data_IF_751701873602
#
_entry.id   IF_751701873602
#
_cell.length_a   1.000
_cell.length_b   1.000
_cell.length_c   1.000
_cell.angle_alpha   90.00
_cell.angle_beta   90.00
_cell.angle_gamma   90.00
#
_symmetry.space_group_name_H-M   'P 1'
#
loop_
_entity.id
_entity.type
_entity.pdbx_description
1 polymer ?
#
# COMPACT_ATOMS: atom_id res chain seq x y z
N UNK A 1 7.18 31.22 2.44
CA UNK A 1 7.11 29.60 1.78
C UNK A 1 6.71 29.04 2.41
N UNK A 2 6.48 29.20 4.20
CA UNK A 2 6.49 28.65 5.20
C UNK A 2 4.75 28.35 5.42
N UNK A 3 3.50 28.85 4.80
CA UNK A 3 2.14 29.34 5.37
C UNK A 3 1.35 27.78 4.08
N UNK A 4 2.12 27.14 3.58
CA UNK A 4 1.12 26.64 2.57
C UNK A 4 0.98 25.43 2.87
N UNK A 5 2.03 24.59 3.61
CA UNK A 5 1.52 23.29 4.20
C UNK A 5 0.61 23.00 4.88
N UNK A 6 0.31 23.73 6.14
CA UNK A 6 -0.51 23.46 7.28
C UNK A 6 -2.24 23.76 6.36
N UNK A 7 -2.32 24.54 5.31
CA UNK A 7 -3.70 24.63 4.92
C UNK A 7 -3.85 24.13 4.46
N UNK A 8 -3.22 22.95 3.11
CA UNK A 8 -3.52 21.67 2.87
C UNK A 8 -3.42 20.45 3.66
N UNK A 9 -3.34 20.56 5.00
CA UNK A 9 -3.29 19.21 5.16
C UNK A 9 -4.75 18.92 5.80
N UNK A 10 -5.35 19.76 5.97
CA UNK A 10 -6.77 19.85 6.70
C UNK A 10 -7.49 19.40 5.23
N UNK A 11 -7.53 19.61 4.34
CA UNK A 11 -8.55 19.18 2.90
C UNK A 11 -7.77 17.44 2.52
N UNK A 12 -6.71 17.93 2.32
CA UNK A 12 -6.32 16.12 2.57
C UNK A 12 -6.82 15.38 3.49
N UNK A 13 -6.87 15.37 4.62
CA UNK A 13 -7.15 14.48 5.66
C UNK A 13 -9.12 14.37 5.20
N UNK A 14 -9.40 15.51 5.39
CA UNK A 14 -10.53 15.31 4.41
C UNK A 14 -11.22 14.16 3.69
N UNK A 15 -10.65 14.50 2.89
CA UNK A 15 -10.72 13.58 1.69
C UNK A 15 -9.93 11.75 1.75
N UNK A 16 -9.12 11.97 2.62
CA UNK A 16 -8.81 10.48 2.77
C UNK A 16 -10.20 9.24 2.78
N UNK A 17 -9.93 8.26 2.16
CA UNK A 17 -10.88 6.90 2.10
C UNK A 17 -11.14 6.06 3.32
N UNK A 18 -11.40 7.44 4.99
CA UNK A 18 -11.39 6.75 5.91
C UNK A 18 -12.31 5.64 6.15
N UNK A 19 -13.33 5.68 5.72
CA UNK A 19 -14.20 4.28 5.66
C UNK A 19 -13.46 2.75 4.87
N UNK A 20 -12.87 3.20 4.36
CA UNK A 20 -11.75 1.73 4.05
C UNK A 20 -10.90 1.63 4.99
N UNK A 21 -9.78 2.43 4.93
CA UNK A 21 -8.82 2.43 6.02
C UNK A 21 -9.41 1.94 7.70
N UNK A 22 -10.60 2.24 8.07
CA UNK A 22 -11.15 2.12 9.55
C UNK A 22 -11.50 0.61 9.35
N UNK A 23 -12.44 0.49 8.33
CA UNK A 23 -12.67 -1.08 8.28
C UNK A 23 -11.95 -1.98 7.94
N UNK A 24 -10.23 -1.79 6.98
CA UNK A 24 -9.37 -2.57 7.16
C UNK A 24 -8.82 -2.75 8.72
N UNK A 25 -8.45 -1.75 9.39
CA UNK A 25 -7.83 -1.46 10.50
C UNK A 25 -8.33 -2.17 11.27
N UNK A 26 -9.79 -2.38 11.25
CA UNK A 26 -10.87 -2.63 12.58
C UNK A 26 -10.86 -4.15 11.97
N UNK A 27 -10.93 -4.87 11.13
CA UNK A 27 -10.68 -5.88 10.63
C UNK A 27 -9.60 -6.71 10.76
N UNK A 28 -8.39 -5.69 10.46
CA UNK A 28 -7.24 -6.58 10.90
C UNK A 28 -7.20 -6.54 12.58
N UNK A 29 -7.83 -5.28 13.10
CA UNK A 29 -7.40 -5.69 14.87
C UNK A 29 -8.26 -7.04 15.06
N UNK A 30 -9.26 -7.64 14.82
CA UNK A 30 -10.44 -8.17 14.94
C UNK A 30 -9.60 -9.77 14.70
N UNK A 31 -8.84 -9.89 13.64
CA UNK A 31 -8.27 -11.27 13.37
C UNK A 31 -7.08 -11.30 14.24
N UNK A 32 -6.13 -10.25 14.69
CA UNK A 32 -5.13 -10.35 15.69
C UNK A 32 -5.88 -10.82 17.37
N UNK A 33 -6.72 -10.24 17.14
CA UNK A 33 -7.42 -10.29 18.56
C UNK A 33 -8.18 -12.08 18.87
N UNK A 34 -8.72 -12.30 17.57
CA UNK A 34 -9.69 -13.60 17.80
C UNK A 34 -9.10 -14.76 18.52
N UNK A 35 -8.13 -15.10 18.12
CA UNK A 35 -7.23 -16.09 18.81
C UNK A 35 -7.82 -15.77 20.88
N UNK A 36 -7.05 -14.60 20.61
CA UNK A 36 -6.78 -14.22 22.27
C UNK A 36 -8.67 -14.21 22.68
N UNK A 37 -9.31 -13.80 21.91
CA UNK A 37 -10.65 -13.59 22.27
C UNK A 37 -11.78 -14.91 22.98
N UNK A 38 -10.89 -16.20 22.21
CA UNK A 38 -11.63 -17.46 22.33
C UNK A 38 -10.68 -18.25 22.77
N UNK A 39 -9.45 -17.78 23.27
CA UNK A 39 -8.78 -18.32 24.69
C UNK A 39 -8.07 -19.79 24.02
N UNK A 40 -7.61 -19.34 22.16
CA UNK A 40 -7.55 -20.10 21.48
C UNK A 40 -5.63 -20.10 21.53
N UNK A 41 -4.66 -20.83 21.80
CA UNK A 41 -3.08 -21.07 21.70
C UNK A 41 -2.86 -21.32 20.36
N UNK A 42 -2.48 -20.25 19.29
CA UNK A 42 -2.62 -20.48 17.95
C UNK A 42 -0.74 -21.29 18.29
N UNK A 43 -0.70 -21.50 17.36
CA UNK A 43 0.73 -22.18 17.08
C UNK A 43 1.19 -21.52 15.76
N UNK A 44 2.78 -21.37 15.62
CA UNK A 44 3.15 -20.67 14.97
C UNK A 44 3.15 -20.16 13.34
N UNK A 45 3.22 -21.63 12.73
CA UNK A 45 2.33 -21.04 11.40
C UNK A 45 1.02 -20.55 11.41
N UNK A 46 0.51 -20.79 12.41
CA UNK A 46 -0.99 -19.79 11.81
C UNK A 46 -0.98 -18.83 12.56
N UNK A 47 -0.28 -18.33 13.65
CA UNK A 47 0.10 -17.07 13.74
C UNK A 47 0.89 -16.24 12.55
N UNK A 48 2.16 -16.80 12.14
CA UNK A 48 2.59 -16.30 10.77
C UNK A 48 1.25 -16.28 9.68
N UNK A 49 0.41 -16.98 9.58
CA UNK A 49 -0.68 -17.01 8.57
C UNK A 49 -1.62 -15.63 8.65
N UNK A 50 -2.13 -16.31 9.88
CA UNK A 50 -2.47 -14.72 10.83
C UNK A 50 -2.34 -13.34 10.52
N UNK A 51 -0.78 -13.32 10.74
CA UNK A 51 -0.61 -11.74 10.81
C UNK A 51 -0.25 -11.31 8.80
N UNK A 52 0.52 -12.73 8.28
CA UNK A 52 0.38 -12.06 6.63
C UNK A 52 -1.24 -12.18 5.99
N UNK A 53 -2.26 -12.41 6.81
CA UNK A 53 -3.29 -11.96 6.53
C UNK A 53 -4.23 -10.29 7.05
N UNK A 54 -3.26 -9.96 8.18
CA UNK A 54 -3.25 -8.59 8.82
C UNK A 54 -2.84 -7.92 7.62
N UNK A 55 -1.44 -8.13 7.33
CA UNK A 55 -1.24 -6.92 6.74
C UNK A 55 -1.27 -7.24 5.44
N UNK A 56 -1.90 -8.24 4.85
CA UNK A 56 -2.93 -8.27 3.28
C UNK A 56 -3.71 -7.46 3.87
N UNK A 57 -5.03 -7.12 4.88
CA UNK A 57 -5.88 -6.69 4.98
C UNK A 57 -5.63 -4.88 5.16
N UNK A 58 -4.72 -4.35 5.67
CA UNK A 58 -3.83 -3.44 5.66
C UNK A 58 -3.76 -2.52 4.52
N UNK A 59 -2.92 -3.42 3.20
CA UNK A 59 -2.71 -2.95 2.39
C UNK A 59 -3.84 -2.89 1.36
N UNK A 60 -4.95 -3.79 1.71
CA UNK A 60 -6.15 -3.78 0.87
C UNK A 60 -6.70 -1.94 1.51
N UNK A 61 -6.28 -1.59 2.49
CA UNK A 61 -7.06 -0.16 3.00
C UNK A 61 -6.65 0.63 1.91
N UNK A 62 -4.85 0.74 1.95
CA UNK A 62 -4.02 1.46 1.49
C UNK A 62 -4.73 1.55 0.05
N UNK A 63 -4.75 0.60 -0.87
CA UNK A 63 -4.84 0.54 -2.18
C UNK A 63 -6.02 1.71 -2.78
N UNK A 64 -7.05 2.11 -1.37
CA UNK A 64 -8.18 2.81 -1.92
C UNK A 64 -7.61 4.31 -1.82
N UNK A 65 -6.22 4.85 -1.36
CA UNK A 65 -5.12 5.65 -0.62
C UNK A 65 -5.72 6.59 -2.05
N UNK A 66 -5.42 6.21 -3.41
CA UNK A 66 -5.18 6.87 -4.25
C UNK A 66 -6.76 7.05 -4.99
N UNK A 67 -7.60 6.57 -4.52
CA UNK A 67 -9.11 6.58 -5.39
C UNK A 67 -9.35 8.49 -5.03
N UNK A 68 -9.72 8.73 -6.07
CA UNK A 68 -10.08 10.11 -6.07
C UNK A 68 -12.05 10.16 -6.80
N UNK A 69 -12.60 10.21 -6.62
CA UNK A 69 -14.01 10.02 -7.16
C UNK A 69 -14.48 11.02 -7.20
N UNK A 70 -13.80 12.42 -7.21
CA UNK A 70 -13.93 13.93 -7.72
C UNK A 70 -13.11 13.90 -9.00
N UNK A 71 -12.22 13.06 -9.67
CA UNK A 71 -11.53 13.26 -10.43
C UNK A 71 -12.03 14.11 -11.41
N UNK A 72 -13.46 14.13 -12.10
CA UNK A 72 -13.75 14.51 -13.15
C UNK A 72 -14.22 15.84 -12.77
N UNK A 73 -14.23 16.83 -11.55
CA UNK A 73 -14.39 17.99 -11.36
C UNK A 73 -13.30 18.77 -10.99
N UNK A 74 -12.16 17.68 -10.35
CA UNK A 74 -10.67 18.90 -10.23
C UNK A 74 -9.78 18.78 -10.95
N UNK A 75 -10.02 18.37 -12.76
CA UNK A 75 -9.04 18.45 -12.82
C UNK A 75 -8.46 19.35 -13.96
N UNK A 76 -9.33 20.95 -13.44
CA UNK A 76 -8.14 21.74 -13.87
C UNK A 76 -7.58 22.89 -12.36
N UNK A 77 -7.43 21.90 -11.61
CA UNK A 77 -6.39 22.09 -9.72
C UNK A 77 -5.16 22.37 -10.34
N UNK A 78 -4.25 23.49 -10.21
CA UNK A 78 -3.37 23.76 -11.02
C UNK A 78 -1.77 22.59 -9.91
N UNK A 79 -2.24 22.26 -9.00
CA UNK A 79 -1.52 21.67 -7.85
C UNK A 79 -1.04 20.20 -8.50
N UNK A 80 0.36 19.35 -8.11
CA UNK A 80 0.92 18.81 -8.77
C UNK A 80 0.11 17.75 -8.52
N UNK A 81 0.19 16.21 -8.71
CA UNK A 81 0.02 15.20 -8.60
C UNK A 81 0.62 14.80 -7.38
N UNK A 82 2.00 14.62 -7.52
CA UNK A 82 2.94 13.90 -6.79
C UNK A 82 2.55 14.47 -5.29
N UNK A 83 2.45 15.26 -5.28
CA UNK A 83 2.83 16.14 -3.63
C UNK A 83 1.37 15.77 -3.06
N UNK A 84 0.20 15.74 -3.94
CA UNK A 84 -1.14 15.26 -3.14
C UNK A 84 -0.65 13.63 -2.51
N UNK A 85 -0.48 12.74 -3.15
CA UNK A 85 0.02 11.65 -3.26
C UNK A 85 0.76 11.37 -2.26
N UNK A 86 1.87 11.97 -1.85
CA UNK A 86 2.58 12.04 -0.72
C UNK A 86 2.35 12.47 0.19
N UNK A 87 1.60 13.89 0.31
CA UNK A 87 1.22 13.82 2.02
C UNK A 87 -0.19 12.90 2.08
N UNK A 88 -0.75 12.06 1.57
CA UNK A 88 -1.45 11.33 1.86
C UNK A 88 -1.06 10.07 2.72
N UNK A 89 -0.17 9.61 2.08
CA UNK A 89 1.07 8.88 2.69
C UNK A 89 1.36 8.94 3.45
N UNK A 90 1.80 10.54 3.71
CA UNK A 90 2.71 11.36 5.18
C UNK A 90 1.81 10.72 6.16
N UNK A 91 0.47 11.31 6.32
CA UNK A 91 -0.82 11.24 7.30
C UNK A 91 -1.08 10.17 7.39
N UNK A 92 -1.49 9.42 6.72
CA UNK A 92 -1.40 8.24 7.26
C UNK A 92 -0.43 6.90 7.30
N UNK A 93 0.87 7.21 7.32
CA UNK A 93 1.87 6.08 7.81
C UNK A 93 2.31 5.86 9.38
N UNK A 94 2.01 7.15 10.12
CA UNK A 94 2.20 7.12 11.42
C UNK A 94 0.98 6.44 12.09
N UNK A 95 -0.10 6.81 11.58
CA UNK A 95 -1.51 5.81 11.93
C UNK A 95 -1.48 4.23 11.51
N UNK A 96 -0.38 4.08 10.30
CA UNK A 96 -0.76 2.57 10.09
C UNK A 96 0.47 1.93 10.43
N UNK A 97 1.25 3.07 11.03
CA UNK A 97 2.98 2.09 11.90
C UNK A 97 2.25 1.70 13.56
N UNK A 98 1.57 2.76 13.77
CA UNK A 98 0.83 2.43 15.53
C UNK A 98 -0.20 1.24 15.29
N UNK A 99 -1.17 1.37 14.67
CA UNK A 99 -1.79 0.24 14.25
C UNK A 99 -0.96 -1.19 14.01
N UNK A 100 -0.34 -0.91 13.14
CA UNK A 100 0.42 -2.46 12.93
C UNK A 100 1.41 -2.73 14.40
N UNK A 101 1.57 -1.91 15.20
CA UNK A 101 2.42 -2.32 16.61
C UNK A 101 1.52 -2.04 17.23
N UNK A 102 0.22 -2.21 17.17
CA UNK A 102 -0.89 -2.81 18.31
C UNK A 102 -1.05 -4.27 17.45
N UNK A 103 -1.30 -4.61 16.47
CA UNK A 103 -1.22 -5.44 15.89
C UNK A 103 -0.46 -6.39 16.59
N UNK A 104 1.07 -6.37 15.94
CA UNK A 104 2.20 -7.34 16.59
C UNK A 104 1.82 -7.40 18.63
N UNK A 105 1.72 -6.06 19.26
CA UNK A 105 1.17 -6.59 20.66
C UNK A 105 -0.26 -7.40 21.06
N UNK A 106 -0.62 -7.36 20.32
CA UNK A 106 -2.30 -8.01 20.22
C UNK A 106 -1.77 -10.08 20.28
N UNK A 107 -0.43 -10.09 19.56
CA UNK A 107 -0.45 -11.58 19.30
C UNK A 107 0.69 -12.00 20.49
N UNK A 108 0.30 -13.35 21.05
CA UNK A 108 0.76 -14.17 22.13
C UNK A 108 2.39 -13.92 21.32
N UNK A 109 3.70 -13.53 22.44
CA UNK A 109 5.03 -13.90 22.35
C UNK A 109 5.45 -14.94 22.01
N UNK A 110 4.56 -16.16 22.45
CA UNK A 110 5.01 -17.62 22.45
C UNK A 110 5.23 -18.07 21.03
N UNK A 111 4.57 -17.76 20.44
CA UNK A 111 4.21 -18.09 18.60
C UNK A 111 4.83 -16.80 17.88
N UNK A 112 5.18 -15.75 17.79
CA UNK A 112 4.93 -14.86 17.38
C UNK A 112 6.70 -15.06 16.69
N UNK A 113 6.45 -14.51 15.33
CA UNK A 113 7.67 -15.06 14.60
C UNK A 113 8.69 -13.73 14.79
N UNK A 114 9.70 -13.40 14.11
CA UNK A 114 10.61 -12.14 14.28
C UNK A 114 9.95 -11.19 13.74
N UNK A 115 9.69 -9.75 14.64
CA UNK A 115 9.23 -9.00 14.11
C UNK A 115 9.39 -8.25 13.11
N UNK A 116 10.92 -7.95 12.64
CA UNK A 116 11.39 -7.55 11.85
C UNK A 116 10.89 -7.81 10.19
N UNK A 117 10.83 -9.36 10.61
CA UNK A 117 10.84 -10.06 9.09
C UNK A 117 9.69 -10.23 8.95
N UNK A 118 8.53 -10.10 9.51
CA UNK A 118 6.82 -9.83 9.70
C UNK A 118 6.44 -8.61 9.43
N UNK A 119 7.40 -7.56 9.19
CA UNK A 119 7.10 -5.78 8.94
C UNK A 119 7.52 -5.57 8.00
N UNK A 120 8.55 -6.73 7.41
CA UNK A 120 9.14 -6.64 6.34
C UNK A 120 7.88 -7.24 4.95
N UNK A 121 7.32 -8.32 5.50
CA UNK A 121 6.50 -8.67 4.87
C UNK A 121 5.16 -7.40 4.14
N UNK A 122 4.71 -7.15 5.67
CA UNK A 122 4.03 -6.06 5.74
C UNK A 122 4.16 -5.11 4.52
N UNK A 123 5.32 -4.68 4.78
CA UNK A 123 5.96 -3.39 4.16
C UNK A 123 5.88 -3.68 2.91
N UNK A 124 6.17 -4.45 1.87
CA UNK A 124 6.31 -5.48 0.64
C UNK A 124 4.72 -4.57 0.35
N UNK A 125 3.65 -5.55 1.12
CA UNK A 125 2.50 -5.86 0.41
C UNK A 125 1.51 -3.74 0.62
N UNK A 126 2.40 -3.48 1.44
CA UNK A 126 1.99 -1.84 1.32
C UNK A 126 2.70 -1.17 -0.05
N UNK A 127 3.79 -1.01 -0.01
CA UNK A 127 4.21 -0.61 -1.13
C UNK A 127 3.95 -0.92 -2.20
N UNK A 128 3.36 -2.64 -2.60
CA UNK A 128 2.97 -3.16 -4.09
C UNK A 128 1.68 -2.27 -4.10
N UNK A 129 0.86 -2.27 -2.75
CA UNK A 129 -0.62 -1.51 -3.24
C UNK A 129 -0.57 -0.25 -3.78
N UNK A 130 0.97 0.62 -3.41
CA UNK A 130 0.72 2.17 -3.57
C UNK A 130 1.20 1.83 -4.82
N UNK A 131 2.36 1.35 -5.42
CA UNK A 131 3.06 1.42 -6.68
C UNK A 131 1.81 0.98 -7.62
N UNK A 132 1.24 0.19 -7.40
CA UNK A 132 0.26 -0.42 -8.17
C UNK A 132 -0.98 0.63 -8.68
N UNK A 133 -1.39 0.98 -7.29
CA UNK A 133 -2.38 2.35 -7.72
C UNK A 133 -1.99 3.84 -8.36
N UNK A 134 -0.37 3.93 -8.17
CA UNK A 134 0.38 4.93 -8.94
C UNK A 134 0.59 4.30 -10.23
N UNK A 135 0.58 2.90 -10.83
CA UNK A 135 1.04 2.63 -11.94
C UNK A 135 -0.42 2.68 -13.01
N UNK A 136 -1.48 1.94 -12.12
CA UNK A 136 -2.80 2.27 -13.20
C UNK A 136 -3.02 3.37 -13.23
N UNK A 137 -3.02 4.33 -12.19
CA UNK A 137 -3.12 5.82 -12.50
C UNK A 137 -2.48 6.94 -13.55
N UNK A 138 -1.34 6.15 -14.19
CA UNK A 138 -0.44 6.51 -14.88
C UNK A 138 -0.64 5.85 -16.43
N UNK A 139 -1.37 4.84 -15.93
CA UNK A 139 -1.13 3.98 -17.51
C UNK A 139 -2.83 3.45 -18.06
N UNK A 140 -3.35 4.03 -17.03
CA UNK A 140 -5.11 4.16 -17.46
C UNK A 140 -5.37 5.69 -17.03
N UNK A 141 -6.78 5.94 -17.92
CA UNK A 141 -7.55 7.07 -17.80
C UNK A 141 -8.89 6.42 -16.52
N UNK A 142 -8.63 5.49 -15.29
CA UNK A 142 -9.40 4.79 -14.36
C UNK A 142 -9.65 6.11 -13.38
N UNK A 143 -11.13 5.98 -12.76
CA UNK A 143 -11.30 7.31 -12.59
C UNK A 143 -10.50 6.36 -10.80
N UNK A 144 -10.77 4.96 -10.33
CA UNK A 144 -11.22 4.47 -9.14
C UNK A 144 -10.44 3.07 -9.26
N UNK A 145 -8.79 3.47 -9.56
CA UNK A 145 -7.94 2.22 -8.85
C UNK A 145 -8.02 1.29 -8.08
N UNK A 146 -8.48 1.62 -7.34
CA UNK A 146 -8.38 0.74 -5.37
C UNK A 146 -9.31 -0.39 -5.58
N UNK A 147 -10.47 -0.65 -6.54
CA UNK A 147 -10.57 -2.32 -6.53
C UNK A 147 -10.32 -2.96 -7.48
N UNK A 148 -9.22 -2.44 -8.40
CA UNK A 148 -8.64 -3.53 -9.20
C UNK A 148 -7.30 -3.64 -8.83
N UNK A 149 -6.27 -2.88 -8.27
CA UNK A 149 -5.21 -3.29 -7.11
C UNK A 149 -5.58 -4.12 -6.01
N UNK A 150 -7.00 -3.67 -5.27
CA UNK A 150 -7.24 -5.09 -4.01
C UNK A 150 -7.68 -6.34 -4.71
N UNK A 151 -8.22 -6.57 -5.85
CA UNK A 151 -8.57 -7.68 -6.74
C UNK A 151 -7.30 -8.53 -6.65
N UNK A 152 -6.20 -7.51 -7.63
CA UNK A 152 -4.96 -7.92 -7.94
C UNK A 152 -3.90 -8.45 -6.79
N UNK A 153 -4.20 -8.42 -5.28
CA UNK A 153 -3.29 -8.41 -4.16
C UNK A 153 -4.11 -9.46 -3.97
N UNK A 154 -5.43 -9.32 -3.60
CA UNK A 154 -5.87 -10.87 -3.30
C UNK A 154 -5.65 -12.11 -4.45
N UNK A 155 -5.67 -11.96 -5.62
CA UNK A 155 -5.44 -13.05 -6.31
C UNK A 155 -3.60 -13.34 -6.23
N UNK A 156 -3.18 -12.54 -6.39
CA UNK A 156 -1.65 -12.08 -5.89
C UNK A 156 -1.38 -13.53 -4.60
N UNK A 157 -2.26 -12.87 -3.25
CA UNK A 157 -2.17 -13.36 -2.45
C UNK A 157 -2.20 -15.19 -2.08
N UNK A 158 -3.17 -15.46 -2.97
CA UNK A 158 -3.73 -16.70 -3.51
C UNK A 158 -2.72 -17.26 -4.47
N UNK A 159 -2.49 -17.08 -5.50
CA UNK A 159 -1.68 -17.71 -6.44
C UNK A 159 -0.29 -18.15 -6.21
N UNK A 160 0.56 -16.53 -5.51
CA UNK A 160 1.90 -16.76 -5.37
C UNK A 160 2.08 -18.06 -4.55
N UNK A 161 1.29 -18.03 -3.28
CA UNK A 161 2.20 -19.53 -2.87
C UNK A 161 1.73 -20.44 -3.59
N UNK A 162 1.07 -20.85 -4.74
CA UNK A 162 -0.02 -21.89 -5.15
C UNK A 162 1.61 -22.11 -6.64
N UNK A 163 1.78 -21.21 -6.84
CA UNK A 163 2.34 -21.16 -8.25
C UNK A 163 4.19 -20.94 -7.90
N UNK A 164 4.51 -20.14 -6.75
CA UNK A 164 5.89 -20.28 -6.60
C UNK A 164 6.45 -21.80 -6.45
N UNK A 165 7.72 -21.50 -7.21
CA UNK A 165 8.72 -22.74 -7.19
C UNK A 165 8.89 -23.07 -5.95
N UNK A 166 9.21 -24.29 -5.50
CA UNK A 166 9.72 -24.40 -4.39
C UNK A 166 11.42 -24.08 -3.77
N UNK A 167 12.06 -23.98 -5.02
CA UNK A 167 13.53 -23.64 -4.82
C UNK A 167 13.42 -21.42 -4.17
N UNK A 168 12.35 -21.05 -4.99
CA UNK A 168 12.16 -19.69 -4.61
C UNK A 168 11.71 -19.25 -2.81
N UNK A 169 10.96 -20.28 -2.27
CA UNK A 169 11.14 -20.62 -0.91
C UNK A 169 10.32 -19.35 -0.20
N UNK A 170 9.85 -18.39 -0.92
CA UNK A 170 9.50 -16.98 -0.24
C UNK A 170 8.24 -17.10 0.76
N UNK A 171 7.65 -18.18 0.97
CA UNK A 171 6.80 -18.64 2.22
C UNK A 171 6.95 -20.12 2.94
N UNK A 172 8.30 -19.83 3.31
CA UNK A 172 8.32 -20.60 4.55
C UNK A 172 7.93 -20.39 6.02
N UNK A 173 8.43 -21.36 6.99
CA UNK A 173 8.02 -21.15 8.38
C UNK A 173 9.21 -20.36 8.93
N UNK A 174 9.07 -20.07 10.14
CA UNK A 174 9.55 -19.24 10.98
C UNK A 174 10.70 -20.90 11.30
N UNK A 175 10.88 -21.93 11.33
CA UNK A 175 11.43 -22.88 11.72
C UNK A 175 12.47 -23.56 10.30
N UNK A 176 12.23 -22.86 9.13
CA UNK A 176 12.64 -23.26 7.85
C UNK A 176 14.09 -22.50 8.30
N UNK A 177 15.23 -24.00 7.86
CA UNK A 177 16.58 -23.01 7.86
C UNK A 177 16.52 -21.89 6.60
N UNK A 178 15.98 -21.92 5.55
CA UNK A 178 15.60 -21.15 4.59
C UNK A 178 15.11 -20.14 4.89
N UNK A 179 14.36 -19.46 6.26
CA UNK A 179 13.89 -18.55 6.49
C UNK A 179 14.57 -17.16 6.33
N UNK A 180 15.98 -16.72 6.41
CA UNK A 180 16.59 -15.46 6.20
C UNK A 180 16.70 -15.56 5.07
N UNK A 181 17.58 -16.40 3.77
CA UNK A 181 17.13 -16.10 2.34
C UNK A 181 15.89 -15.99 1.80
N UNK A 182 14.57 -16.26 2.50
CA UNK A 182 13.39 -15.78 2.14
C UNK A 182 13.01 -14.44 2.30
N UNK A 183 13.53 -13.98 3.39
CA UNK A 183 13.76 -12.11 4.02
C UNK A 183 14.27 -11.36 2.55
N UNK A 184 15.71 -11.73 2.60
CA UNK A 184 16.43 -11.65 1.24
C UNK A 184 15.47 -11.39 -0.10
N UNK A 185 14.96 -12.28 -0.12
CA UNK A 185 14.07 -12.10 -1.46
C UNK A 185 12.97 -10.79 -1.04
N UNK A 186 12.39 -11.29 0.02
CA UNK A 186 11.17 -10.50 -0.01
C UNK A 186 11.37 -8.62 0.39
N UNK A 187 12.99 -8.24 0.56
CA UNK A 187 13.78 -6.98 0.67
C UNK A 187 13.90 -6.95 -0.75
N UNK A 188 14.25 -7.64 -1.72
CA UNK A 188 14.59 -7.54 -3.22
C UNK A 188 13.24 -7.05 -4.08
N UNK A 189 12.03 -7.72 -3.65
CA UNK A 189 10.85 -7.63 -3.60
C UNK A 189 10.43 -5.96 -3.21
N UNK A 190 10.93 -5.84 -2.07
CA UNK A 190 9.98 -4.01 -1.51
C UNK A 190 11.10 -3.33 -2.38
N UNK A 191 12.53 -3.54 -2.60
CA UNK A 191 13.21 -2.68 -3.83
C UNK A 191 12.63 -2.53 -4.85
N UNK A 192 12.12 -3.46 -5.23
CA UNK A 192 11.50 -3.68 -7.03
C UNK A 192 10.48 -2.77 -6.89
N UNK A 193 9.42 -2.89 -5.97
CA UNK A 193 8.20 -2.42 -5.78
C UNK A 193 8.22 -0.86 -5.52
N UNK A 194 9.41 -0.43 -4.99
CA UNK A 194 9.91 0.87 -4.41
C UNK A 194 10.41 1.92 -5.86
N UNK A 195 11.00 1.11 -6.31
CA UNK A 195 11.25 1.48 -7.80
C UNK A 195 10.22 1.85 -8.75
N UNK A 196 9.56 0.96 -8.55
CA UNK A 196 7.96 1.48 -9.66
C UNK A 196 7.56 2.19 -8.81
N UNK A 197 7.18 2.52 -7.80
CA UNK A 197 6.26 3.10 -7.00
C UNK A 197 7.53 4.75 -7.49
N UNK A 198 8.26 4.80 -7.11
CA UNK A 198 9.33 5.96 -7.61
C UNK A 198 9.42 6.60 -8.91
N UNK A 199 9.16 5.73 -9.88
CA UNK A 199 9.27 5.87 -10.85
C UNK A 199 7.76 6.08 -11.83
N UNK A 200 6.75 5.39 -11.13
CA UNK A 200 5.30 5.71 -11.76
C UNK A 200 4.50 6.98 -10.88
N UNK A 201 5.14 7.36 -9.88
CA UNK A 201 4.30 8.85 -9.31
C UNK A 201 4.98 9.75 -9.66
N UNK A 202 5.59 10.36 -10.72
CA UNK A 202 6.16 11.79 -11.14
C UNK A 202 5.24 11.82 -12.19
N UNK A 203 4.25 12.72 -12.55
CA UNK A 203 3.67 13.04 -14.00
C UNK A 203 4.96 13.44 -14.51
N UNK A 204 5.29 13.21 -16.05
CA UNK A 204 5.88 13.77 -17.41
C UNK A 204 5.52 15.15 -17.22
N UNK A 205 6.58 15.98 -16.56
CA UNK A 205 5.99 17.43 -16.50
C UNK A 205 6.00 17.85 -18.43
N UNK A 206 5.05 18.29 -18.65
CA UNK A 206 4.08 18.67 -19.59
C UNK A 206 4.76 18.39 -21.13
N UNK A 207 5.36 17.50 -21.43
CA UNK A 207 5.28 18.18 -22.84
C UNK A 207 4.87 19.25 -24.01
N UNK A 208 5.42 19.99 -23.82
CA UNK A 208 5.54 21.42 -24.58
C UNK A 208 4.26 21.67 -25.78
N UNK A 209 3.49 21.38 -25.83
CA UNK A 209 2.48 20.97 -26.75
C UNK A 209 1.82 22.58 -26.75
N UNK A 210 1.87 23.56 -26.21
CA UNK A 210 1.64 25.11 -25.90
C UNK A 210 2.69 25.91 -26.93
N UNK A 211 3.62 25.20 -27.80
CA UNK A 211 4.42 26.42 -28.76
C UNK A 211 4.33 26.31 -30.16
N UNK A 212 3.30 25.66 -30.49
CA UNK A 212 3.00 25.23 -32.12
C UNK A 212 1.70 25.45 -32.31
N UNK A 213 0.73 26.14 -31.10
CA UNK A 213 -1.07 26.16 -31.76
C UNK A 213 -0.91 28.10 -32.03
N UNK A 214 0.25 28.73 -31.52
CA UNK A 214 0.47 30.49 -31.69
C UNK A 214 0.79 30.98 -32.95
N UNK A 215 1.45 29.87 -33.22
CA UNK A 215 2.02 30.27 -35.08
C UNK A 215 1.38 30.12 -36.07
N UNK A 216 0.21 29.36 -35.88
CA UNK A 216 -0.99 29.45 -37.34
C UNK A 216 -1.93 30.14 -37.00
N UNK A 217 -2.54 31.51 -36.73
CA UNK A 217 -2.94 32.51 -36.76
C UNK A 217 -2.35 34.19 -36.49
N UNK A 218 -1.79 34.12 -37.63
CA UNK A 218 -1.55 36.02 -37.93
C UNK A 218 -2.62 36.06 -38.88
N UNK A 219 -3.31 37.17 -38.35
CA UNK A 219 -3.93 37.88 -39.21
C UNK A 219 -3.73 38.31 -40.75
N UNK A 220 -4.12 38.05 -42.15
CA UNK A 220 -4.53 38.83 -43.06
C UNK A 220 -5.57 38.62 -43.62
#
# INVERSE_FOLDING_TARGET
MRVVIPDLVRPVWRTLPWRALSAAGLLGLLLAAAPAAVGAEPDRWQTLTLLRGVALTGALGLAFLLDDPARHLTAPVPTRRPLRQALRVALVAPLAALWWTAVLLLVPSASRPPAGDITLEAAVLVVLALAGAATAVRLTDEARPGPSIAAALLLTAVLAPLLAPESWALFVTPDDPRWPAAHDRWAVVLGAAAVVWGVCGPEPLGRRRGRRAHAAGGPA
#
